data_IF_278826106647
#
_entry.id   IF_278826106647
#
_cell.length_a   1.000
_cell.length_b   1.000
_cell.length_c   1.000
_cell.angle_alpha   90.00
_cell.angle_beta   90.00
_cell.angle_gamma   90.00
#
_symmetry.space_group_name_H-M   'P 1'
#
loop_
_entity.id
_entity.type
_entity.pdbx_description
1 polymer ?
#
# COMPACT_ATOMS: atom_id res chain seq x y z
N UNK A 1 -35.12 4.22 -0.37
CA UNK A 1 -35.45 5.94 0.08
C UNK A 1 -34.42 5.80 1.41
N UNK A 2 -34.77 4.37 2.64
CA UNK A 2 -34.46 4.18 3.99
C UNK A 2 -33.08 4.86 3.94
N UNK A 3 -31.88 4.12 3.09
CA UNK A 3 -30.33 3.96 3.40
C UNK A 3 -30.34 5.52 2.98
N UNK A 4 -30.84 6.08 2.17
CA UNK A 4 -30.29 7.85 2.07
C UNK A 4 -30.93 8.86 2.86
N UNK A 5 -31.86 8.49 3.34
CA UNK A 5 -33.03 8.79 4.23
C UNK A 5 -31.98 8.83 5.94
N UNK A 6 -31.36 7.88 5.95
CA UNK A 6 -30.77 7.70 7.33
C UNK A 6 -29.69 8.35 6.93
N UNK A 7 -29.20 8.01 5.86
CA UNK A 7 -27.49 8.75 5.40
C UNK A 7 -27.62 10.51 5.83
N UNK A 8 -28.91 10.64 4.97
CA UNK A 8 -29.20 12.00 5.17
C UNK A 8 -29.31 12.71 6.64
N UNK A 9 -30.39 11.72 7.36
CA UNK A 9 -29.87 12.05 8.78
C UNK A 9 -28.98 12.35 10.10
N UNK A 10 -28.63 10.82 9.67
CA UNK A 10 -26.53 10.83 10.03
C UNK A 10 -25.40 11.92 9.84
N UNK A 11 -25.70 12.43 8.26
CA UNK A 11 -25.07 13.75 8.04
C UNK A 11 -25.63 14.73 8.06
N UNK A 12 -26.70 15.10 8.23
CA UNK A 12 -27.13 16.44 8.34
C UNK A 12 -27.52 16.63 9.95
N UNK A 13 -27.22 15.39 11.05
CA UNK A 13 -27.58 15.76 12.55
C UNK A 13 -26.23 15.68 12.84
N UNK A 14 -25.10 15.46 11.92
CA UNK A 14 -23.41 15.40 11.98
C UNK A 14 -23.23 16.74 11.44
N UNK A 15 -23.40 17.76 10.37
CA UNK A 15 -23.38 18.34 9.89
C UNK A 15 -23.80 20.15 11.13
N UNK A 16 -24.49 20.13 11.46
CA UNK A 16 -25.15 20.77 12.47
C UNK A 16 -24.33 20.54 14.17
N UNK A 17 -23.55 19.89 14.12
CA UNK A 17 -22.35 18.99 15.01
C UNK A 17 -21.35 19.70 15.03
N UNK A 18 -20.30 19.77 13.50
CA UNK A 18 -19.53 20.52 13.15
C UNK A 18 -19.20 21.47 13.02
N UNK A 19 -20.37 22.26 13.23
CA UNK A 19 -19.92 24.00 13.22
C UNK A 19 -20.29 24.32 14.63
N UNK A 20 -20.23 23.41 15.51
CA UNK A 20 -20.41 23.23 17.01
C UNK A 20 -19.61 23.27 17.93
N UNK A 21 -17.96 23.12 17.65
CA UNK A 21 -16.77 22.34 18.23
C UNK A 21 -15.48 23.59 18.29
N UNK A 22 -15.96 24.96 17.67
CA UNK A 22 -15.23 25.52 18.40
C UNK A 22 -15.68 26.65 19.49
N UNK A 23 -14.48 26.86 20.06
CA UNK A 23 -14.59 27.25 21.53
C UNK A 23 -15.26 28.51 21.49
N UNK A 24 -16.24 29.00 22.63
CA UNK A 24 -17.08 29.92 22.36
C UNK A 24 -16.42 31.20 22.34
N UNK A 25 -16.25 32.51 21.06
CA UNK A 25 -15.86 33.45 21.07
C UNK A 25 -17.05 34.24 22.04
N UNK A 26 -16.29 35.63 22.70
CA UNK A 26 -16.60 36.18 23.75
C UNK A 26 -17.53 37.19 22.65
N UNK A 27 -18.93 37.70 23.22
CA UNK A 27 -19.88 38.34 22.65
C UNK A 27 -20.72 38.06 21.40
N UNK A 28 -21.88 37.76 21.49
CA UNK A 28 -22.41 37.88 20.58
C UNK A 28 -23.48 38.64 19.30
N UNK A 29 -22.51 38.80 18.40
CA UNK A 29 -23.15 39.54 17.30
C UNK A 29 -23.74 38.55 16.27
N UNK A 30 -25.16 38.57 16.50
CA UNK A 30 -26.18 37.78 15.67
C UNK A 30 -25.44 37.98 13.88
N UNK A 31 -24.54 37.25 13.21
CA UNK A 31 -24.27 37.23 12.35
C UNK A 31 -25.62 36.65 11.15
N UNK A 32 -26.00 37.74 10.69
CA UNK A 32 -26.80 37.31 9.48
C UNK A 32 -26.51 36.30 8.61
N UNK A 33 -27.18 34.92 8.26
CA UNK A 33 -26.65 34.05 7.83
C UNK A 33 -26.61 34.59 6.37
N UNK A 34 -25.17 34.27 6.47
CA UNK A 34 -24.54 34.47 4.64
C UNK A 34 -25.38 33.74 3.82
N UNK A 35 -26.29 33.79 2.77
CA UNK A 35 -26.96 32.72 2.04
C UNK A 35 -25.83 33.00 0.68
N UNK A 36 -26.02 31.31 0.24
CA UNK A 36 -25.07 31.03 -1.00
C UNK A 36 -25.78 31.99 -1.81
N UNK A 37 -24.69 32.49 -2.79
CA UNK A 37 -25.06 33.00 -4.14
C UNK A 37 -25.65 32.32 -5.08
N UNK A 38 -25.39 30.75 -5.22
CA UNK A 38 -25.92 29.91 -5.37
C UNK A 38 -27.77 29.76 -5.04
N UNK A 39 -28.28 29.98 -3.70
CA UNK A 39 -29.18 30.21 -3.41
C UNK A 39 -30.13 30.86 -4.05
N UNK A 40 -29.96 31.81 -4.54
CA UNK A 40 -30.89 33.30 -5.49
C UNK A 40 -30.84 33.21 -6.60
N UNK A 41 -30.05 31.90 -6.89
CA UNK A 41 -30.31 31.59 -8.52
C UNK A 41 -32.29 31.15 -8.78
N UNK A 42 -32.37 31.60 -9.32
CA UNK A 42 -34.00 30.71 -10.05
C UNK A 42 -33.52 29.37 -10.80
N UNK A 43 -34.62 28.91 -10.39
CA UNK A 43 -34.31 27.21 -10.39
C UNK A 43 -34.11 26.70 -11.59
N UNK A 44 -33.98 27.44 -13.16
CA UNK A 44 -34.05 27.27 -14.19
C UNK A 44 -32.81 27.70 -14.64
N UNK A 45 -32.13 28.71 -13.67
CA UNK A 45 -30.40 29.25 -14.34
C UNK A 45 -29.67 27.45 -13.17
N UNK A 46 -30.44 27.20 -12.15
CA UNK A 46 -29.63 26.15 -11.47
C UNK A 46 -29.67 24.90 -11.77
N UNK A 47 -30.60 24.61 -12.68
CA UNK A 47 -30.98 23.23 -13.39
C UNK A 47 -30.40 23.36 -14.76
N UNK A 48 -30.18 24.26 -15.54
CA UNK A 48 -29.15 24.79 -16.97
C UNK A 48 -27.46 24.30 -16.28
N UNK A 49 -26.89 24.93 -15.09
CA UNK A 49 -25.57 24.66 -14.34
C UNK A 49 -25.53 23.49 -14.03
N UNK A 50 -26.66 22.74 -13.49
CA UNK A 50 -26.36 21.17 -13.30
C UNK A 50 -26.44 20.42 -14.47
N UNK A 51 -27.15 20.81 -15.49
CA UNK A 51 -26.70 19.82 -16.77
C UNK A 51 -25.67 19.87 -17.29
N UNK A 52 -24.61 20.43 -16.81
CA UNK A 52 -22.97 20.46 -17.09
C UNK A 52 -22.18 20.06 -16.36
N UNK A 53 -22.76 19.18 -15.05
CA UNK A 53 -22.28 18.26 -13.60
C UNK A 53 -22.01 16.81 -13.93
N UNK A 54 -21.12 16.66 -14.05
CA UNK A 54 -21.29 15.16 -13.37
C UNK A 54 -22.05 14.66 -12.28
N UNK A 55 -23.05 13.51 -12.60
CA UNK A 55 -24.69 13.36 -11.32
C UNK A 55 -24.06 13.30 -10.48
N UNK A 56 -22.82 12.43 -10.15
CA UNK A 56 -22.21 12.31 -8.53
C UNK A 56 -21.91 14.36 -8.10
N UNK A 57 -21.34 15.06 -8.70
CA UNK A 57 -21.42 16.27 -8.27
C UNK A 57 -22.71 16.88 -8.21
N UNK A 58 -23.77 16.78 -8.93
CA UNK A 58 -25.21 17.22 -8.62
C UNK A 58 -25.56 16.50 -7.09
N UNK A 59 -25.63 15.32 -6.88
CA UNK A 59 -25.80 14.51 -5.92
C UNK A 59 -25.00 14.61 -4.76
N UNK A 60 -23.84 15.37 -4.56
CA UNK A 60 -23.27 16.44 -3.96
C UNK A 60 -23.66 17.47 -3.44
N UNK A 61 -24.11 18.64 -4.47
CA UNK A 61 -24.58 19.75 -4.16
C UNK A 61 -26.58 19.49 -3.64
N UNK A 62 -26.99 18.72 -4.01
CA UNK A 62 -28.39 18.35 -3.19
C UNK A 62 -27.98 18.46 -1.42
N UNK A 63 -27.07 17.64 -1.42
CA UNK A 63 -26.62 17.58 0.30
C UNK A 63 -26.13 18.61 0.80
N UNK A 64 -25.90 20.02 0.19
CA UNK A 64 -25.46 20.87 0.81
C UNK A 64 -26.94 21.69 1.36
N UNK A 65 -28.16 21.89 1.35
CA UNK A 65 -29.26 22.70 1.95
C UNK A 65 -30.13 21.93 1.31
N UNK A 66 -31.63 22.49 2.36
CA UNK A 66 -32.30 21.88 1.87
C UNK A 66 -33.00 22.31 0.61
N UNK A 67 -32.84 23.44 0.37
CA UNK A 67 -33.04 23.98 -1.09
C UNK A 67 -32.69 22.96 -2.09
N UNK A 68 -31.14 22.76 -2.64
CA UNK A 68 -30.98 22.45 -3.63
C UNK A 68 -31.42 20.93 -3.47
N UNK A 69 -31.40 20.30 -2.13
CA UNK A 69 -32.14 18.79 -2.19
C UNK A 69 -33.46 18.56 -2.99
N UNK A 70 -34.65 19.94 -3.00
CA UNK A 70 -35.13 20.02 -3.27
C UNK A 70 -35.61 20.17 -4.81
N UNK A 71 -34.59 21.53 -5.06
CA UNK A 71 -34.94 21.56 -6.45
C UNK A 71 -34.11 20.29 -7.63
N UNK A 72 -32.89 19.57 -6.85
CA UNK A 72 -32.05 18.44 -7.46
C UNK A 72 -32.26 16.79 -7.34
N UNK A 73 -33.17 17.09 -6.95
CA UNK A 73 -33.95 15.38 -5.95
C UNK A 73 -33.52 14.57 -7.50
N UNK A 74 -34.77 15.13 -8.61
CA UNK A 74 -35.17 14.50 -9.37
C UNK A 74 -34.30 14.46 -10.88
N UNK A 75 -32.74 14.91 -10.40
CA UNK A 75 -31.59 15.07 -11.64
C UNK A 75 -30.72 13.58 -11.52
N UNK A 76 -31.17 13.00 -10.38
CA UNK A 76 -29.88 11.93 -10.66
C UNK A 76 -31.04 10.97 -9.87
N UNK A 77 -30.31 9.52 -10.36
CA UNK A 77 -31.12 8.10 -9.42
C UNK A 77 -30.37 8.31 -7.82
N UNK A 78 -30.52 8.35 -6.79
CA UNK A 78 -30.46 8.06 -5.76
C UNK A 78 -29.81 6.94 -5.49
N UNK A 79 -30.54 5.65 -5.53
CA UNK A 79 -30.16 4.56 -6.06
C UNK A 79 -29.11 4.19 -6.88
N UNK A 80 -28.41 4.59 -8.10
CA UNK A 80 -27.43 4.40 -8.13
C UNK A 80 -27.00 2.84 -9.40
N UNK A 81 -28.50 2.27 -9.57
CA UNK A 81 -28.82 0.48 -9.95
C UNK A 81 -28.09 0.36 -10.82
N UNK A 82 -27.71 1.16 -11.74
CA UNK A 82 -26.80 1.57 -12.94
C UNK A 82 -25.86 1.71 -13.24
N UNK A 83 -25.29 2.86 -12.42
CA UNK A 83 -24.31 3.10 -12.63
C UNK A 83 -23.05 3.21 -10.98
N UNK A 84 -22.59 2.45 -11.07
CA UNK A 84 -21.27 2.08 -9.98
C UNK A 84 -20.14 3.08 -9.85
N UNK A 85 -20.01 3.47 -11.46
CA UNK A 85 -18.68 4.18 -11.51
C UNK A 85 -18.92 5.54 -11.01
N UNK A 86 -20.49 6.27 -11.27
CA UNK A 86 -20.92 7.73 -10.53
C UNK A 86 -20.90 7.34 -9.55
N UNK A 87 -21.87 6.37 -8.89
CA UNK A 87 -21.70 6.44 -7.41
C UNK A 87 -20.26 6.17 -6.38
N UNK A 88 -19.27 5.54 -7.17
CA UNK A 88 -17.78 5.51 -7.00
C UNK A 88 -17.41 7.02 -6.87
N UNK A 89 -17.08 7.93 -7.73
CA UNK A 89 -17.14 9.19 -7.58
C UNK A 89 -17.79 9.88 -6.25
N UNK A 90 -18.86 9.76 -6.21
CA UNK A 90 -20.06 10.40 -5.05
C UNK A 90 -19.09 10.39 -4.15
N UNK A 91 -19.23 8.64 -3.62
CA UNK A 91 -19.02 8.66 -2.13
C UNK A 91 -17.31 8.93 -2.21
N UNK A 92 -16.55 8.93 -3.32
CA UNK A 92 -14.89 10.19 -3.16
C UNK A 92 -15.48 11.20 -2.92
N UNK A 93 -16.50 12.09 -3.30
CA UNK A 93 -16.76 13.16 -2.87
C UNK A 93 -16.93 13.88 -1.56
N UNK A 94 -18.13 12.81 -1.24
CA UNK A 94 -18.44 12.59 -0.06
C UNK A 94 -17.14 12.43 1.40
N UNK A 95 -16.34 11.78 0.54
CA UNK A 95 -15.17 11.06 1.82
C UNK A 95 -14.24 12.35 2.05
N UNK A 96 -14.04 13.55 0.90
CA UNK A 96 -13.59 14.33 1.28
C UNK A 96 -14.24 15.70 2.18
N UNK A 97 -15.10 15.40 2.61
CA UNK A 97 -15.56 16.08 3.70
C UNK A 97 -15.86 15.59 4.59
N UNK A 98 -16.06 14.47 5.12
CA UNK A 98 -16.22 13.38 5.98
C UNK A 98 -14.77 12.73 6.49
N UNK A 99 -13.95 13.11 7.13
CA UNK A 99 -12.17 12.47 7.76
C UNK A 99 -12.68 10.99 8.31
N UNK A 100 -13.62 11.27 9.13
CA UNK A 100 -13.25 9.60 9.44
C UNK A 100 -14.08 8.48 8.67
N UNK A 101 -14.70 8.92 7.74
CA UNK A 101 -15.08 7.71 6.55
C UNK A 101 -14.31 7.45 5.41
N UNK A 102 -14.23 6.51 5.26
CA UNK A 102 -13.27 6.25 3.58
C UNK A 102 -14.43 5.33 2.76
N UNK A 103 -14.16 5.51 1.34
CA UNK A 103 -14.58 5.03 0.57
C UNK A 103 -13.73 3.30 0.12
N UNK A 104 -14.68 2.09 0.53
CA UNK A 104 -14.07 0.91 0.26
C UNK A 104 -14.03 0.90 -1.62
N UNK A 105 -12.87 0.74 -1.97
CA UNK A 105 -12.65 0.56 -3.54
C UNK A 105 -13.21 -0.59 -4.31
N UNK A 106 -13.29 -1.42 -3.70
CA UNK A 106 -14.05 -2.68 -4.18
C UNK A 106 -15.63 -2.50 -4.05
N UNK A 107 -16.32 -2.13 -3.23
CA UNK A 107 -17.93 -2.34 -2.58
C UNK A 107 -18.46 -0.70 -3.16
N UNK A 108 -17.81 0.20 -2.80
CA UNK A 108 -18.35 1.59 -2.88
C UNK A 108 -19.49 1.82 -2.14
N UNK A 109 -18.81 1.48 -0.83
CA UNK A 109 -19.41 1.48 0.17
C UNK A 109 -18.42 2.86 1.14
N UNK A 110 -19.32 3.79 1.53
CA UNK A 110 -18.53 4.82 2.83
C UNK A 110 -18.71 4.04 4.14
N UNK A 111 -17.01 4.17 5.09
CA UNK A 111 -17.11 3.33 6.40
C UNK A 111 -16.81 4.29 7.15
N UNK A 112 -16.81 3.65 8.61
CA UNK A 112 -15.93 4.53 9.32
C UNK A 112 -14.87 3.94 9.24
N UNK A 113 -13.50 3.89 9.53
CA UNK A 113 -12.21 3.35 9.35
C UNK A 113 -11.66 3.53 10.69
N UNK A 114 -11.72 4.77 11.68
CA UNK A 114 -11.09 4.45 12.67
C UNK A 114 -11.89 3.39 13.37
N UNK A 115 -13.12 2.86 13.44
CA UNK A 115 -14.18 2.20 14.29
C UNK A 115 -14.41 0.49 13.53
N UNK A 116 -13.29 0.25 12.61
CA UNK A 116 -12.88 -0.92 11.89
C UNK A 116 -11.94 -2.13 13.10
N UNK A 117 -11.94 -2.79 13.21
CA UNK A 117 -11.51 -3.65 14.06
C UNK A 117 -10.13 -3.36 14.80
N UNK A 118 -10.03 -3.62 16.12
CA UNK A 118 -8.48 -3.31 16.70
C UNK A 118 -7.43 -4.10 16.28
N UNK A 119 -7.76 -4.94 15.54
CA UNK A 119 -6.65 -5.82 14.72
C UNK A 119 -6.35 -5.53 13.18
N UNK A 120 -7.69 -5.11 12.58
CA UNK A 120 -7.69 -4.89 11.08
C UNK A 120 -8.41 -3.25 10.59
N UNK A 121 -7.18 -2.24 11.16
CA UNK A 121 -7.85 -1.05 11.00
C UNK A 121 -8.11 -0.67 9.16
N UNK A 122 -9.07 0.08 9.16
CA UNK A 122 -8.59 0.65 7.62
C UNK A 122 -9.65 -0.82 6.44
N UNK A 123 -9.67 -2.29 7.26
CA UNK A 123 -10.62 -3.21 6.38
C UNK A 123 -12.27 -2.38 6.20
N UNK A 124 -12.53 -2.88 5.27
CA UNK A 124 -13.53 -2.73 4.32
C UNK A 124 -14.54 -3.20 5.83
N UNK A 125 -15.98 -3.14 6.20
CA UNK A 125 -16.69 -3.83 7.24
C UNK A 125 -17.42 -5.28 6.46
N UNK A 126 -17.53 -4.91 5.01
CA UNK A 126 -18.02 -6.21 3.79
C UNK A 126 -17.10 -6.72 3.14
N UNK A 127 -15.55 -6.99 3.89
CA UNK A 127 -14.60 -7.41 3.27
C UNK A 127 -15.10 -9.39 3.33
N UNK A 128 -15.75 -9.74 3.82
CA UNK A 128 -16.29 -10.85 4.17
C UNK A 128 -17.20 -11.42 3.40
N UNK A 129 -18.11 -10.22 2.55
CA UNK A 129 -19.25 -10.74 1.78
C UNK A 129 -18.62 -11.40 0.36
N UNK A 130 -18.30 -12.46 0.08
CA UNK A 130 -17.30 -12.81 -1.41
C UNK A 130 -18.10 -12.91 -1.88
N UNK A 131 -19.85 -12.42 -2.61
CA UNK A 131 -20.42 -11.92 -3.31
C UNK A 131 -20.57 -10.10 -4.08
N UNK A 132 -19.31 -9.85 -3.11
CA UNK A 132 -19.21 -8.23 -3.38
C UNK A 132 -17.97 -7.88 -3.59
N UNK A 133 -16.82 -8.39 -2.61
CA UNK A 133 -15.50 -8.63 -3.46
C UNK A 133 -15.26 -9.55 -3.84
N UNK A 134 -15.21 -9.61 -5.14
CA UNK A 134 -14.95 -11.05 -6.31
C UNK A 134 -13.93 -11.72 -5.62
N UNK A 135 -14.10 -12.86 -4.98
CA UNK A 135 -13.71 -14.22 -3.82
C UNK A 135 -12.68 -14.69 -4.78
N UNK A 136 -13.20 -14.85 -6.41
CA UNK A 136 -12.78 -15.73 -7.04
C UNK A 136 -11.42 -14.94 -7.55
N UNK A 137 -11.08 -13.41 -7.19
CA UNK A 137 -10.24 -12.31 -7.81
C UNK A 137 -9.20 -12.74 -6.46
N UNK A 138 -9.62 -12.39 -5.47
CA UNK A 138 -8.90 -11.90 -3.66
C UNK A 138 -9.92 -12.89 -3.00
N UNK A 139 -9.15 -14.05 -2.12
CA UNK A 139 -8.39 -14.20 -1.35
C UNK A 139 -8.01 -13.22 -1.36
N UNK A 140 -8.09 -12.50 0.03
CA UNK A 140 -7.26 -11.03 0.46
C UNK A 140 -5.97 -11.45 0.92
N UNK A 141 -4.75 -11.32 0.03
CA UNK A 141 -3.56 -12.36 -0.20
C UNK A 141 -2.84 -11.47 0.43
N UNK A 142 -2.48 -12.36 1.89
CA UNK A 142 -1.58 -11.32 2.57
C UNK A 142 -0.47 -10.57 1.63
N UNK A 143 -0.52 -9.70 1.30
CA UNK A 143 0.86 -9.21 -0.16
C UNK A 143 0.96 -7.82 0.85
N UNK A 144 1.84 -8.16 2.10
CA UNK A 144 3.46 -7.45 2.18
C UNK A 144 3.51 -8.37 3.56
N UNK A 145 4.62 -8.83 4.01
CA UNK A 145 4.87 -8.67 5.22
C UNK A 145 5.68 -7.60 5.89
N UNK A 146 5.19 -6.52 5.95
CA UNK A 146 5.91 -5.44 5.98
C UNK A 146 6.36 -5.21 7.61
N UNK A 147 5.47 -5.83 8.81
CA UNK A 147 5.77 -6.02 9.77
C UNK A 147 5.29 -7.53 10.31
N UNK A 148 6.49 -7.72 11.05
CA UNK A 148 5.79 -9.22 12.47
C UNK A 148 6.22 -8.19 13.55
N UNK A 149 4.95 -7.54 14.10
CA UNK A 149 5.22 -7.02 15.73
C UNK A 149 4.72 -8.24 16.42
N UNK A 150 5.49 -8.68 17.13
CA UNK A 150 5.16 -10.12 17.71
C UNK A 150 3.80 -10.45 18.88
N UNK A 151 2.47 -9.79 18.71
CA UNK A 151 1.87 -9.76 19.36
C UNK A 151 0.34 -9.38 18.32
N UNK A 152 0.24 -9.20 17.25
CA UNK A 152 -1.19 -9.24 16.44
C UNK A 152 -1.24 -9.74 15.20
N UNK A 153 0.16 -10.77 14.88
CA UNK A 153 0.26 -11.33 13.64
C UNK A 153 0.79 -10.22 12.63
N UNK A 154 1.33 -10.57 11.38
CA UNK A 154 1.71 -9.81 10.55
C UNK A 154 0.59 -8.62 10.03
N UNK A 155 1.33 -7.48 9.91
CA UNK A 155 0.14 -6.15 9.45
C UNK A 155 0.10 -6.39 7.96
N UNK A 156 -0.55 -6.57 7.03
CA UNK A 156 -1.12 -6.57 5.56
C UNK A 156 -1.85 -5.30 5.42
N UNK A 157 -0.74 -5.06 4.26
CA UNK A 157 -1.57 -3.74 3.47
C UNK A 157 -2.17 -4.32 2.22
N UNK A 158 -3.24 -3.81 3.41
CA UNK A 158 -4.20 -3.57 1.35
C UNK A 158 -4.64 -2.66 0.81
N UNK A 159 -5.43 -2.74 -0.16
CA UNK A 159 -6.12 -1.46 -0.82
C UNK A 159 -6.34 -0.34 -0.20
N UNK A 160 -7.35 -0.59 0.85
CA UNK A 160 -8.09 0.24 1.74
C UNK A 160 -6.88 0.78 2.61
N UNK A 161 -5.61 0.41 2.76
CA UNK A 161 -4.89 0.86 3.83
C UNK A 161 -4.14 1.71 3.07
N UNK A 162 -3.80 2.07 1.69
CA UNK A 162 -3.20 2.64 0.42
C UNK A 162 -3.37 4.03 0.49
N UNK A 163 -5.06 3.38 0.38
CA UNK A 163 -5.79 5.20 0.39
C UNK A 163 -5.99 5.72 1.32
N UNK A 164 -6.20 4.96 2.74
CA UNK A 164 -5.69 5.32 4.35
C UNK A 164 -4.73 6.62 4.10
N UNK A 165 -3.05 5.72 3.79
CA UNK A 165 -2.04 6.63 3.93
C UNK A 165 -1.99 7.61 2.86
N UNK A 166 -2.17 7.86 1.39
CA UNK A 166 -2.13 8.81 0.37
C UNK A 166 -3.35 9.43 0.80
N UNK A 167 -4.33 9.71 1.50
CA UNK A 167 -5.36 10.58 2.34
C UNK A 167 -4.49 11.48 3.48
N UNK A 168 -4.01 10.43 4.30
CA UNK A 168 -3.15 10.50 5.09
C UNK A 168 -2.25 12.10 5.26
N UNK A 169 -1.49 11.60 4.14
CA UNK A 169 -0.34 12.44 3.49
C UNK A 169 -0.60 13.82 3.15
N UNK A 170 -1.58 13.85 1.80
CA UNK A 170 -2.50 14.82 1.24
C UNK A 170 -3.06 15.37 2.01
N UNK A 171 -3.64 15.22 3.15
CA UNK A 171 -5.06 15.83 3.65
C UNK A 171 -4.52 16.05 5.38
N UNK A 172 -3.39 15.42 5.76
CA UNK A 172 -3.43 15.54 7.45
C UNK A 172 -3.63 14.34 8.10
N UNK A 173 -3.21 14.27 9.27
CA UNK A 173 -3.52 12.91 10.38
C UNK A 173 -4.99 13.00 10.33
N UNK A 174 -5.90 14.11 10.34
CA UNK A 174 -7.81 14.00 10.80
C UNK A 174 -7.80 12.62 9.46
N UNK A 175 -7.51 12.26 8.23
CA UNK A 175 -7.77 12.25 7.49
C UNK A 175 -7.05 10.52 6.82
N UNK A 176 -6.73 10.24 7.95
CA UNK A 176 -5.80 9.17 7.77
C UNK A 176 -4.39 8.81 8.09
N UNK A 177 -3.56 7.70 8.50
CA UNK A 177 -2.57 7.37 9.12
C UNK A 177 -1.40 8.61 8.78
N UNK A 178 0.15 8.42 8.83
CA UNK A 178 0.67 9.13 8.32
C UNK A 178 2.09 8.26 8.12
N UNK A 179 2.46 8.90 7.20
CA UNK A 179 3.17 7.63 6.27
C UNK A 179 5.03 7.42 7.28
N UNK A 180 4.94 8.07 7.99
CA UNK A 180 5.85 7.72 9.11
C UNK A 180 5.87 6.55 9.81
N UNK A 181 4.30 6.17 9.99
CA UNK A 181 3.87 5.00 10.53
C UNK A 181 4.02 3.39 10.14
N UNK A 182 4.46 3.60 8.44
CA UNK A 182 4.91 2.43 7.37
C UNK A 182 6.42 2.68 7.89
N UNK A 183 7.54 3.48 8.11
CA UNK A 183 8.64 3.84 8.46
C UNK A 183 9.21 3.11 9.60
N UNK A 184 10.01 2.01 9.47
CA UNK A 184 10.60 1.04 10.82
C UNK A 184 11.84 0.73 10.53
N UNK A 185 12.37 0.23 11.39
CA UNK A 185 13.60 -0.80 10.88
C UNK A 185 13.41 -1.50 12.35
N UNK A 186 13.32 -2.59 12.26
CA UNK A 186 13.42 -4.35 12.93
C UNK A 186 14.89 -4.28 12.70
N UNK A 187 15.01 -4.58 13.91
CA UNK A 187 16.20 -5.64 14.48
C UNK A 187 15.92 -6.54 14.84
N UNK A 188 16.39 -7.51 14.32
CA UNK A 188 16.08 -9.22 14.75
C UNK A 188 16.23 -9.27 16.08
N UNK A 189 15.30 -9.46 16.54
CA UNK A 189 15.06 -10.08 17.54
C UNK A 189 15.34 -11.85 17.65
N UNK A 190 16.00 -12.66 18.88
CA UNK A 190 16.53 -13.51 18.88
C UNK A 190 15.79 -14.98 19.04
N UNK A 191 14.67 -14.75 18.61
CA UNK A 191 13.59 -15.57 18.98
C UNK A 191 12.92 -16.74 18.07
N UNK A 192 13.36 -16.56 16.74
CA UNK A 192 12.47 -17.26 15.74
C UNK A 192 13.03 -18.99 15.95
N UNK A 193 11.73 -19.96 16.46
CA UNK A 193 12.20 -21.09 16.41
C UNK A 193 12.60 -22.03 15.26
N UNK A 194 13.38 -21.23 14.08
CA UNK A 194 14.00 -21.58 12.57
C UNK A 194 15.46 -21.14 12.34
N UNK A 195 16.30 -22.14 12.87
CA UNK A 195 17.70 -22.02 12.29
C UNK A 195 18.27 -20.84 13.23
N UNK A 196 19.03 -21.31 14.59
CA UNK A 196 19.78 -20.64 15.43
C UNK A 196 20.36 -20.24 14.30
N UNK A 197 20.16 -18.35 14.79
CA UNK A 197 20.98 -17.36 14.43
C UNK A 197 21.33 -16.39 13.29
N UNK A 198 20.38 -16.99 12.49
CA UNK A 198 20.44 -16.03 10.46
C UNK A 198 19.47 -14.89 11.25
N UNK A 199 19.69 -14.07 10.82
CA UNK A 199 19.18 -12.32 11.39
C UNK A 199 19.29 -11.35 10.35
N UNK A 200 17.90 -11.19 9.63
CA UNK A 200 18.25 -10.02 8.55
C UNK A 200 17.74 -8.94 9.38
N UNK A 201 18.11 -7.78 9.57
CA UNK A 201 18.00 -6.36 9.63
C UNK A 201 17.17 -6.27 8.44
N UNK A 202 15.81 -5.31 8.88
CA UNK A 202 15.13 -4.82 7.86
C UNK A 202 14.70 -3.53 8.00
N UNK A 203 14.95 -2.67 6.81
CA UNK A 203 14.87 -1.07 7.11
C UNK A 203 13.65 -0.88 6.33
N UNK A 204 12.64 -0.08 6.66
CA UNK A 204 11.00 0.59 5.11
C UNK A 204 10.99 2.04 5.55
N UNK A 205 11.28 2.32 4.05
CA UNK A 205 11.04 3.84 3.97
C UNK A 205 9.64 3.74 3.20
N UNK A 206 8.60 4.57 3.79
CA UNK A 206 7.38 4.73 2.82
C UNK A 206 7.75 6.48 2.17
N UNK A 207 7.00 6.62 0.88
CA UNK A 207 7.25 7.80 0.39
C UNK A 207 5.91 7.84 -0.41
N UNK A 208 5.19 9.16 -0.73
CA UNK A 208 4.53 9.20 -1.44
C UNK A 208 4.99 10.16 -2.81
N UNK A 209 5.59 9.56 -4.25
CA UNK A 209 5.81 10.03 -5.21
C UNK A 209 4.54 10.36 -6.49
N UNK A 210 4.66 11.78 -7.09
CA UNK A 210 3.38 11.63 -8.31
C UNK A 210 1.86 11.00 -7.52
N UNK A 211 1.57 10.91 -6.30
CA UNK A 211 0.72 10.50 -5.68
C UNK A 211 0.50 8.98 -5.74
N UNK A 212 1.52 8.29 -5.35
CA UNK A 212 1.23 6.96 -5.73
C UNK A 212 2.31 6.42 -4.64
N UNK A 213 2.14 5.31 -3.56
CA UNK A 213 2.58 5.39 -2.27
C UNK A 213 3.66 4.05 -2.95
N UNK A 214 5.42 4.69 -2.83
CA UNK A 214 6.57 3.61 -3.02
C UNK A 214 6.57 3.55 -1.11
N UNK A 215 6.81 2.26 -1.14
CA UNK A 215 7.57 1.60 -0.23
C UNK A 215 9.16 1.40 -0.77
N UNK A 216 10.20 1.72 0.33
CA UNK A 216 11.79 1.06 -0.06
C UNK A 216 12.17 0.32 0.92
N UNK A 217 12.35 -0.80 0.78
CA UNK A 217 13.01 -1.63 2.11
C UNK A 217 14.50 -2.27 1.55
N UNK A 218 15.31 -2.26 2.72
CA UNK A 218 16.60 -3.00 2.40
C UNK A 218 16.41 -3.79 3.79
N UNK A 219 16.80 -5.05 3.01
CA UNK A 219 17.08 -6.33 3.88
C UNK A 219 18.47 -6.46 3.84
N UNK A 220 19.22 -6.52 5.02
CA UNK A 220 20.54 -6.80 5.24
C UNK A 220 21.10 -8.33 6.43
N UNK A 221 21.83 -9.09 6.04
CA UNK A 221 22.51 -10.46 6.27
C UNK A 221 23.30 -10.42 6.32
N UNK A 222 24.29 -10.83 7.69
CA UNK A 222 25.92 -11.22 7.47
C UNK A 222 25.52 -12.56 7.78
N UNK A 223 26.44 -13.21 7.17
CA UNK A 223 26.74 -14.75 7.35
C UNK A 223 27.99 -14.98 7.34
N UNK A 224 28.29 -15.88 8.38
CA UNK A 224 30.20 -16.29 9.00
C UNK A 224 30.30 -17.30 8.11
N UNK A 225 31.44 -17.43 6.89
CA UNK A 225 31.93 -18.24 6.27
C UNK A 225 33.22 -19.44 7.10
N UNK A 226 33.79 -19.10 8.34
CA UNK A 226 34.05 -19.92 9.41
C UNK A 226 33.20 -20.69 9.98
N UNK A 227 34.00 -21.83 9.61
CA UNK A 227 33.26 -23.63 10.02
C UNK A 227 33.58 -23.58 11.76
N UNK A 228 32.89 -23.47 12.54
CA UNK A 228 33.74 -23.96 14.00
C UNK A 228 34.83 -24.63 13.95
N UNK A 229 35.88 -24.55 14.06
CA UNK A 229 37.47 -25.21 14.05
C UNK A 229 37.49 -26.62 14.93
N UNK A 230 36.88 -26.98 13.98
CA UNK A 230 37.19 -29.18 14.60
C UNK A 230 38.34 -29.30 13.93
N UNK A 231 39.25 -28.76 12.87
CA UNK A 231 40.68 -29.20 12.28
C UNK A 231 41.31 -27.81 11.66
N UNK A 232 42.56 -27.59 11.97
CA UNK A 232 43.64 -26.70 11.26
C UNK A 232 43.87 -27.62 9.89
N UNK A 233 43.48 -27.34 8.71
CA UNK A 233 44.05 -27.63 7.87
C UNK A 233 43.73 -27.03 6.17
N UNK A 234 44.38 -26.63 5.91
CA UNK A 234 44.67 -25.38 4.34
C UNK A 234 43.88 -26.20 3.26
N UNK A 235 43.00 -26.85 3.37
CA UNK A 235 42.03 -27.19 1.92
C UNK A 235 41.26 -25.94 1.79
N UNK A 236 41.24 -25.23 0.35
CA UNK A 236 40.20 -25.09 -0.54
C UNK A 236 38.95 -24.81 0.11
N UNK A 237 38.43 -23.58 0.59
CA UNK A 237 36.60 -24.12 0.93
C UNK A 237 36.10 -24.61 0.12
N UNK A 238 35.36 -25.88 0.54
CA UNK A 238 34.25 -26.49 -0.49
C UNK A 238 33.11 -25.57 -0.08
N UNK A 239 33.00 -25.06 -1.51
CA UNK A 239 31.70 -23.83 -1.04
C UNK A 239 30.79 -24.50 -1.68
N UNK A 240 30.63 -25.94 -1.69
CA UNK A 240 29.59 -26.53 -2.19
C UNK A 240 28.92 -26.93 -0.83
N UNK A 241 29.66 -27.35 0.63
CA UNK A 241 29.26 -27.53 1.32
C UNK A 241 28.94 -25.93 2.17
N UNK A 242 29.88 -25.35 1.93
CA UNK A 242 29.34 -24.11 2.65
C UNK A 242 27.94 -23.27 2.19
N UNK A 243 27.62 -23.30 0.84
CA UNK A 243 26.61 -23.03 -0.03
C UNK A 243 25.28 -23.37 0.69
N UNK A 244 25.41 -24.84 1.00
CA UNK A 244 23.95 -25.68 1.15
C UNK A 244 24.19 -25.63 3.25
N UNK A 245 25.12 -25.36 3.75
CA UNK A 245 25.04 -25.84 5.14
C UNK A 245 24.66 -24.16 5.84
N UNK A 246 24.85 -23.06 5.30
CA UNK A 246 25.08 -21.81 6.02
C UNK A 246 24.27 -20.81 4.93
N UNK A 247 24.12 -20.95 3.66
CA UNK A 247 24.06 -19.82 2.85
C UNK A 247 22.66 -19.99 2.52
N UNK A 248 22.11 -21.82 2.18
CA UNK A 248 21.01 -21.73 1.65
C UNK A 248 19.77 -21.97 2.56
N UNK A 249 19.94 -21.80 4.46
CA UNK A 249 19.17 -21.14 5.57
C UNK A 249 18.89 -19.84 5.10
N UNK A 250 20.15 -19.06 5.00
CA UNK A 250 19.84 -17.51 4.43
C UNK A 250 18.74 -17.49 3.36
N UNK A 251 19.57 -17.59 2.14
CA UNK A 251 18.28 -17.46 1.49
C UNK A 251 17.00 -18.63 1.33
N UNK A 252 16.58 -19.20 1.76
CA UNK A 252 15.18 -19.51 2.29
C UNK A 252 14.62 -18.32 3.22
N UNK A 253 15.30 -17.42 4.03
CA UNK A 253 14.72 -16.18 4.74
C UNK A 253 14.38 -15.22 3.89
N UNK A 254 15.44 -14.81 3.03
CA UNK A 254 15.13 -13.77 2.13
C UNK A 254 13.74 -14.02 1.40
N UNK A 255 14.07 -15.61 0.88
CA UNK A 255 12.79 -15.81 -0.11
C UNK A 255 11.35 -15.82 0.84
N UNK A 256 11.37 -15.58 1.91
CA UNK A 256 10.19 -15.27 2.57
C UNK A 256 9.88 -13.95 2.73
N UNK A 257 10.95 -12.69 3.13
CA UNK A 257 10.87 -11.34 3.90
C UNK A 257 11.20 -10.35 2.71
N UNK A 258 11.92 -10.80 1.53
CA UNK A 258 12.09 -9.54 1.06
C UNK A 258 11.67 -9.58 -0.32
N UNK A 259 10.53 -10.76 -0.74
CA UNK A 259 10.58 -10.66 -2.01
C UNK A 259 8.68 -10.25 -1.84
N UNK A 260 7.92 -10.42 -3.57
CA UNK A 260 6.98 -9.95 -3.30
C UNK A 260 6.58 -11.80 -4.08
N UNK A 261 5.16 -11.88 -3.82
CA UNK A 261 4.17 -13.33 -4.57
C UNK A 261 5.32 -14.06 -5.41
N UNK A 262 5.70 -12.94 -6.48
CA UNK A 262 5.99 -13.24 -7.57
C UNK A 262 6.90 -13.64 -8.11
N UNK A 263 8.15 -13.74 -7.33
CA UNK A 263 9.39 -14.18 -7.24
C UNK A 263 9.92 -14.55 -6.17
N UNK A 264 8.86 -15.12 -5.48
CA UNK A 264 8.88 -16.99 -4.63
C UNK A 264 10.30 -17.38 -5.35
N UNK A 265 11.44 -17.66 -4.56
CA UNK A 265 12.47 -18.54 -5.38
C UNK A 265 13.71 -17.88 -5.78
N UNK A 266 13.38 -16.74 -6.81
CA UNK A 266 13.88 -15.80 -7.77
C UNK A 266 14.95 -15.43 -7.09
N UNK A 267 14.81 -14.51 -5.70
CA UNK A 267 15.53 -14.07 -4.89
C UNK A 267 16.43 -14.73 -4.25
N UNK A 268 16.52 -15.93 -3.88
CA UNK A 268 17.49 -16.77 -3.29
C UNK A 268 18.19 -17.19 -4.49
N UNK A 269 17.71 -17.73 -5.32
CA UNK A 269 18.86 -17.99 -6.81
C UNK A 269 19.61 -16.34 -7.34
N UNK A 270 19.01 -15.45 -7.73
CA UNK A 270 19.69 -14.00 -7.73
C UNK A 270 21.01 -13.90 -6.02
N UNK A 271 20.83 -13.97 -5.16
CA UNK A 271 21.64 -14.07 -4.13
C UNK A 271 22.87 -14.86 -4.29
N UNK A 272 22.11 -16.71 -5.00
CA UNK A 272 23.13 -17.24 -4.95
C UNK A 272 23.99 -17.40 -6.19
N UNK A 273 23.66 -16.60 -7.60
CA UNK A 273 24.09 -16.36 -8.62
C UNK A 273 25.25 -14.99 -8.35
N UNK A 274 24.90 -13.91 -7.72
CA UNK A 274 25.63 -13.23 -7.19
C UNK A 274 27.12 -13.28 -6.77
N UNK A 275 26.82 -14.21 -5.85
CA UNK A 275 28.05 -14.61 -4.60
C UNK A 275 28.89 -15.91 -5.14
N UNK A 276 28.51 -16.23 -6.14
CA UNK A 276 29.70 -17.48 -7.25
C UNK A 276 30.14 -16.29 -7.84
N UNK A 277 29.92 -15.65 -8.63
CA UNK A 277 30.50 -14.13 -8.85
C UNK A 277 31.58 -13.41 -8.05
N UNK A 278 31.36 -13.07 -7.06
CA UNK A 278 32.13 -12.45 -5.92
C UNK A 278 33.11 -13.28 -5.60
N UNK A 279 33.12 -14.86 -5.38
CA UNK A 279 33.85 -15.64 -5.09
C UNK A 279 35.16 -16.36 -6.30
N UNK A 280 34.70 -15.98 -7.07
CA UNK A 280 36.00 -15.74 -8.13
C UNK A 280 35.63 -16.92 -8.96
N UNK A 281 34.50 -17.56 -9.42
CA UNK A 281 34.34 -18.31 -10.68
C UNK A 281 34.19 -17.58 -11.53
N UNK A 282 34.25 -16.52 -11.93
CA UNK A 282 33.88 -15.47 -13.07
C UNK A 282 35.20 -14.99 -13.25
N UNK A 283 35.81 -14.40 -13.94
CA UNK A 283 37.23 -13.37 -13.61
C UNK A 283 36.54 -12.03 -13.85
N UNK A 284 34.86 -11.82 -13.55
CA UNK A 284 34.59 -10.17 -13.98
C UNK A 284 34.29 -9.99 -12.19
N UNK A 285 35.37 -8.78 -11.35
CA UNK A 285 34.93 -7.97 -10.14
C UNK A 285 33.93 -7.06 -10.01
N UNK A 286 33.48 -6.86 -11.18
CA UNK A 286 32.41 -5.78 -11.57
C UNK A 286 31.50 -5.86 -10.78
N UNK A 287 30.83 -4.85 -9.90
CA UNK A 287 29.64 -5.49 -8.58
C UNK A 287 28.36 -5.82 -8.93
N UNK A 288 28.10 -6.81 -8.44
CA UNK A 288 26.49 -7.48 -9.13
C UNK A 288 25.71 -7.07 -8.59
N UNK A 289 25.01 -5.59 -9.96
CA UNK A 289 23.90 -4.68 -9.70
C UNK A 289 22.88 -4.73 -10.54
N UNK A 290 22.69 -5.91 -10.30
CA UNK A 290 21.54 -6.36 -11.98
C UNK A 290 20.29 -6.05 -10.77
N UNK A 291 19.64 -4.55 -11.22
CA UNK A 291 18.13 -4.85 -10.97
C UNK A 291 17.36 -5.32 -11.52
N UNK A 292 17.08 -6.77 -10.86
CA UNK A 292 15.98 -7.57 -11.26
C UNK A 292 14.23 -6.89 -10.53
N UNK A 293 13.40 -6.93 -12.33
CA UNK A 293 12.41 -6.51 -11.76
C UNK A 293 10.94 -7.84 -11.43
N UNK A 294 10.01 -7.27 -11.03
CA UNK A 294 9.12 -8.63 -10.98
C UNK A 294 7.93 -7.88 -12.42
N UNK A 295 7.84 -9.05 -13.29
CA UNK A 295 6.85 -9.38 -14.30
C UNK A 295 5.64 -8.96 -14.53
N UNK A 296 5.13 -8.94 -13.06
CA UNK A 296 3.66 -9.00 -12.59
C UNK A 296 3.62 -8.20 -11.92
N UNK A 297 4.47 -7.10 -11.01
CA UNK A 297 3.73 -6.64 -9.74
C UNK A 297 4.93 -5.58 -9.85
N UNK A 298 4.37 -4.08 -9.31
CA UNK A 298 5.40 -3.42 -9.77
C UNK A 298 6.70 -3.24 -8.23
N UNK A 299 7.23 -4.15 -8.39
CA UNK A 299 8.89 -4.39 -7.70
C UNK A 299 9.47 -4.66 -8.62
N UNK A 300 10.71 -3.66 -8.42
CA UNK A 300 11.90 -3.50 -8.59
C UNK A 300 13.05 -4.37 -7.48
N UNK A 301 14.07 -4.48 -7.64
CA UNK A 301 14.90 -5.68 -6.57
C UNK A 301 16.11 -5.14 -6.98
N UNK A 302 16.95 -5.21 -6.01
CA UNK A 302 18.72 -5.37 -6.06
C UNK A 302 19.35 -6.17 -5.11
N UNK A 303 20.09 -6.68 -5.80
CA UNK A 303 20.92 -8.00 -4.74
C UNK A 303 22.33 -7.30 -4.95
N UNK A 304 23.16 -7.31 -3.48
CA UNK A 304 24.16 -6.97 -3.29
C UNK A 304 25.00 -7.73 -2.55
N UNK A 305 25.90 -8.62 -2.88
CA UNK A 305 26.86 -9.44 -2.17
C UNK A 305 28.50 -8.95 -2.36
N UNK A 306 28.82 -9.50 -0.95
CA UNK A 306 30.03 -8.44 -0.14
C UNK A 306 30.93 -9.02 0.45
N UNK A 307 31.62 -9.49 0.24
CA UNK A 307 32.79 -10.30 1.26
C UNK A 307 33.38 -9.33 1.90
N UNK A 308 33.73 -9.60 3.34
CA UNK A 308 34.10 -8.86 4.29
C UNK A 308 35.86 -8.82 4.01
N UNK A 309 36.78 -7.60 3.95
CA UNK A 309 38.21 -7.55 3.91
C UNK A 309 38.91 -8.52 3.99
N UNK A 310 38.40 -9.73 5.12
CA UNK A 310 39.18 -10.76 5.71
C UNK A 310 38.74 -12.51 4.54
N UNK A 311 37.59 -12.35 3.53
CA UNK A 311 37.01 -13.25 2.93
C UNK A 311 36.51 -14.27 4.67
N UNK A 312 36.04 -14.07 5.71
CA UNK A 312 35.40 -14.65 6.69
C UNK A 312 33.91 -13.94 6.67
N UNK A 313 33.36 -12.79 6.07
CA UNK A 313 31.89 -12.85 6.46
C UNK A 313 31.54 -12.64 4.66
N UNK A 314 30.14 -13.29 4.74
CA UNK A 314 29.31 -12.96 3.70
C UNK A 314 27.92 -11.79 4.17
N UNK A 315 28.19 -10.39 3.50
CA UNK A 315 27.07 -9.70 3.50
C UNK A 315 26.16 -9.50 2.47
N UNK A 316 25.02 -9.95 2.53
CA UNK A 316 23.61 -9.73 1.54
C UNK A 316 23.23 -8.71 2.06
N UNK A 317 22.89 -7.97 0.60
CA UNK A 317 21.89 -6.94 0.90
C UNK A 317 20.79 -6.82 -0.20
N UNK A 318 19.68 -6.61 -0.10
CA UNK A 318 18.57 -6.74 -0.78
C UNK A 318 17.68 -5.95 -0.63
N UNK A 319 17.75 -4.97 -1.83
CA UNK A 319 17.32 -3.26 -1.74
C UNK A 319 15.94 -3.40 -3.08
N UNK A 320 14.61 -3.06 -2.08
CA UNK A 320 13.15 -3.25 -3.22
C UNK A 320 12.39 -2.04 -2.98
N UNK A 321 12.28 -1.85 -4.52
CA UNK A 321 11.10 -1.03 -4.42
C UNK A 321 9.69 -1.45 -4.99
N UNK A 322 8.63 -1.22 -4.20
CA UNK A 322 7.48 -1.37 -4.53
C UNK A 322 6.48 -0.36 -4.58
N UNK A 323 5.81 -0.16 -5.52
CA UNK A 323 4.78 0.50 -6.12
C UNK A 323 3.59 0.07 -5.56
N UNK A 324 2.62 0.33 -4.55
CA UNK A 324 1.39 0.23 -4.21
C UNK A 324 0.39 1.31 -4.87
N UNK A 325 0.76 1.92 -5.83
CA UNK A 325 -0.31 2.55 -7.11
C UNK A 325 -0.68 4.28 -5.96
N UNK A 326 -1.49 4.87 -6.85
CA UNK A 326 -2.13 6.45 -6.26
C UNK A 326 -4.04 5.63 -6.13
N UNK A 327 -4.69 6.81 -5.42
CA UNK A 327 -5.89 6.19 -4.93
C UNK A 327 -6.75 6.27 -6.09
N UNK A 328 -6.46 6.93 -7.04
CA UNK A 328 -7.49 7.20 -8.35
C UNK A 328 -7.43 5.89 -9.22
N UNK A 329 -8.24 5.05 -9.30
CA UNK A 329 -8.35 3.31 -9.77
C UNK A 329 -8.03 3.87 -11.47
N UNK A 330 -8.25 5.19 -12.15
CA UNK A 330 -8.19 5.43 -13.52
C UNK A 330 -6.55 5.96 -13.63
N UNK A 331 -5.46 6.41 -12.66
CA UNK A 331 -4.13 6.07 -12.89
C UNK A 331 -3.17 5.30 -12.14
N UNK A 332 -4.26 4.05 -11.72
CA UNK A 332 -3.75 2.78 -11.45
C UNK A 332 -2.74 1.60 -12.36
N UNK A 333 -1.64 1.55 -12.57
CA UNK A 333 -0.99 0.76 -13.16
C UNK A 333 -1.63 -1.00 -12.52
N UNK A 334 -1.75 -2.17 -13.68
CA UNK A 334 -2.32 -3.41 -13.45
C UNK A 334 -1.46 -3.80 -12.37
N UNK A 335 -0.29 -3.49 -12.72
CA UNK A 335 0.83 -4.08 -11.97
C UNK A 335 0.99 -3.38 -10.69
N UNK A 336 0.79 -2.45 -10.61
CA UNK A 336 0.36 -2.09 -8.94
C UNK A 336 -0.37 -2.72 -8.02
N UNK A 337 -1.41 -3.01 -8.75
CA UNK A 337 -3.11 -3.58 -8.33
C UNK A 337 -2.72 -5.24 -8.41
N UNK A 338 -1.57 -5.48 -8.56
CA UNK A 338 -1.33 -7.09 -8.77
C UNK A 338 -1.29 -7.65 -7.58
N UNK A 339 -0.30 -6.55 -6.66
CA UNK A 339 0.26 -7.01 -5.06
C UNK A 339 -0.86 -7.24 -4.65
N UNK A 340 -2.53 -6.86 -4.90
CA UNK A 340 -3.72 -6.90 -4.23
C UNK A 340 -4.78 -8.02 -4.88
N UNK A 341 -3.87 -8.43 -5.76
CA UNK A 341 -4.65 -9.64 -6.28
C UNK A 341 -4.12 -11.28 -5.95
N UNK A 342 -4.89 -12.20 -6.06
CA UNK A 342 -4.47 -13.05 -6.30
C UNK A 342 -3.50 -14.02 -7.25
N UNK A 343 -2.13 -14.18 -6.91
CA UNK A 343 -1.47 -14.68 -8.10
C UNK A 343 -2.47 -15.78 -8.83
N UNK A 344 -2.91 -15.68 -10.44
CA UNK A 344 -3.32 -16.57 -11.06
C UNK A 344 -2.16 -17.40 -10.82
N UNK A 345 -1.50 -18.61 -11.04
CA UNK A 345 -0.90 -19.04 -11.61
C UNK A 345 -0.52 -19.34 -13.03
N UNK A 346 -0.22 -18.23 -13.82
CA UNK A 346 0.37 -17.63 -14.72
C UNK A 346 2.00 -18.61 -15.00
N UNK A 347 2.22 -19.25 -16.05
CA UNK A 347 3.27 -19.59 -15.80
C UNK A 347 4.45 -18.64 -16.30
N UNK A 348 3.84 -17.31 -16.44
CA UNK A 348 4.92 -16.29 -17.77
C UNK A 348 5.94 -16.28 -16.85
N UNK A 349 7.14 -16.64 -17.50
CA UNK A 349 8.04 -15.96 -17.89
C UNK A 349 8.70 -15.04 -17.40
N UNK A 350 9.64 -15.20 -15.96
CA UNK A 350 10.77 -13.44 -15.75
C UNK A 350 11.49 -13.47 -16.01
N UNK A 351 11.39 -12.39 -17.27
CA UNK A 351 12.47 -11.92 -18.05
C UNK A 351 13.99 -11.18 -17.09
N UNK A 352 14.78 -11.42 -16.91
CA UNK A 352 15.77 -11.39 -15.79
C UNK A 352 16.55 -10.34 -16.51
N UNK A 353 16.72 -10.75 -17.76
CA UNK A 353 17.22 -9.85 -18.75
C UNK A 353 16.77 -8.60 -19.34
N UNK A 354 15.39 -8.35 -18.98
CA UNK A 354 14.94 -6.74 -19.57
C UNK A 354 14.62 -6.07 -18.73
N UNK A 355 15.54 -5.00 -17.58
CA UNK A 355 15.52 -4.02 -16.71
C UNK A 355 14.01 -3.26 -17.41
N UNK A 356 13.18 -3.24 -16.58
CA UNK A 356 11.94 -2.47 -16.13
C UNK A 356 12.24 -0.79 -16.79
N UNK A 357 11.21 -0.53 -17.54
CA UNK A 357 10.72 1.13 -18.24
C UNK A 357 11.04 1.65 -16.88
N UNK A 358 9.99 1.36 -16.14
CA UNK A 358 9.38 1.86 -14.91
C UNK A 358 10.63 2.03 -14.04
N UNK A 359 11.62 1.89 -13.84
CA UNK A 359 12.89 2.34 -13.09
C UNK A 359 12.65 2.97 -11.66
N UNK A 360 12.07 1.92 -10.62
CA UNK A 360 11.28 2.71 -9.30
C UNK A 360 12.27 3.22 -8.42
N UNK A 361 13.89 3.01 -8.86
CA UNK A 361 14.74 3.40 -8.10
C UNK A 361 15.27 4.81 -8.78
N UNK A 362 14.57 5.57 -9.60
CA UNK A 362 15.15 6.78 -10.39
C UNK A 362 13.94 7.72 -9.70
N UNK A 363 12.39 7.09 -9.55
CA UNK A 363 11.67 8.11 -8.54
C UNK A 363 12.29 8.13 -7.53
N UNK A 364 12.85 7.74 -6.67
CA UNK A 364 13.36 7.32 -5.34
C UNK A 364 14.23 8.95 -5.21
N UNK A 365 15.16 8.97 -6.59
CA UNK A 365 16.38 9.79 -5.83
C UNK A 365 16.02 11.02 -6.32
N UNK A 366 15.25 11.34 -7.39
CA UNK A 366 14.30 13.15 -7.83
C UNK A 366 13.66 13.40 -6.74
N UNK A 367 13.21 13.44 -5.89
CA UNK A 367 12.51 13.90 -4.63
C UNK A 367 13.18 14.17 -3.81
#
# INVERSE_FOLDING_TARGET
>A
MNALRSLKDRISSRLRRIVCLSPPPPSVQVQARRISTLERLPVELLLCIVSFLPTSSVACLSLTSKWHHEALLNQFDPKWRDDDTEKARFLRLLEEDVPEMMVCCFCNILYRWKKSSRYLPYRCPNCYDYKRHDYTSTRDAPWCYIHKPYIIGPFLIYRNMVDAFLRGFAKGPRYGPQLEELNHTSKPEVVAPFLEGVCINKTIDARVVKGKLLLHSIHTLSVSLLAQPSSPLTSRLDLSQFVSDRLLPALYKFDHEARCSHTMNRVGAAILYAGRLRLGYYGDRTRSLDLLSCGRCATDLRVRVELDGGGTHVQIEVETWQSLGGRDSDNRDKAEDAHFSYPRLSDESFDINHPPVRNLEKFQRRS
#
